data_IF_847703980072
#
_entry.id   IF_847703980072
#
_cell.length_a   1.000
_cell.length_b   1.000
_cell.length_c   1.000
_cell.angle_alpha   90.00
_cell.angle_beta   90.00
_cell.angle_gamma   90.00
#
_symmetry.space_group_name_H-M   'P 1'
#
loop_
_entity.id
_entity.type
_entity.pdbx_description
1 polymer ?
#
# COMPACT_ATOMS: atom_id res chain seq x y z
N UNK A 1 9.72 5.06 -2.31
CA UNK A 1 9.42 3.83 -3.05
C UNK A 1 7.72 3.62 -3.64
N UNK A 2 6.88 3.88 -2.23
CA UNK A 2 5.53 3.69 -3.05
C UNK A 2 5.27 5.23 -3.18
N UNK A 3 5.84 6.58 -3.24
CA UNK A 3 5.83 7.68 -3.85
C UNK A 3 5.81 7.59 -5.14
N UNK A 4 7.17 6.44 -5.60
CA UNK A 4 7.18 6.60 -7.23
C UNK A 4 5.85 5.47 -8.17
N UNK A 5 5.40 4.62 -7.01
CA UNK A 5 4.14 3.72 -7.24
C UNK A 5 3.31 4.83 -7.71
N UNK A 6 2.66 5.57 -6.41
CA UNK A 6 1.52 6.58 -5.99
C UNK A 6 1.92 7.69 -7.86
N UNK A 7 2.69 7.97 -8.20
CA UNK A 7 2.82 9.07 -9.11
C UNK A 7 2.51 8.09 -10.90
N UNK A 8 2.22 7.00 -10.56
CA UNK A 8 2.02 6.37 -11.55
C UNK A 8 0.31 5.88 -12.02
N UNK A 9 -0.59 6.36 -10.66
CA UNK A 9 -1.98 6.52 -10.68
C UNK A 9 -2.82 6.75 -12.06
N UNK A 10 -3.74 6.59 -12.62
CA UNK A 10 -4.48 6.91 -13.48
C UNK A 10 -4.10 6.24 -14.30
N UNK A 11 -4.30 6.57 -15.45
CA UNK A 11 -4.60 6.39 -17.16
C UNK A 11 -3.57 5.19 -17.78
N UNK A 12 -4.01 4.67 -18.50
CA UNK A 12 -2.95 3.42 -19.18
C UNK A 12 -1.89 3.91 -19.56
N UNK A 13 -1.63 4.94 -20.21
CA UNK A 13 -0.83 5.42 -21.09
C UNK A 13 -0.05 6.45 -20.75
N UNK A 14 -0.62 7.60 -19.63
CA UNK A 14 0.00 8.45 -18.93
C UNK A 14 -0.39 8.75 -17.37
N UNK A 15 -0.17 9.24 -16.60
CA UNK A 15 -0.52 9.44 -14.93
C UNK A 15 -1.47 10.49 -15.14
N UNK A 16 -2.82 10.38 -14.23
CA UNK A 16 -3.73 11.28 -13.87
C UNK A 16 -3.83 11.96 -12.93
N UNK A 17 -3.44 13.15 -12.93
CA UNK A 17 -3.35 14.23 -11.90
C UNK A 17 -4.41 14.63 -10.82
N UNK A 18 -5.81 14.31 -11.09
CA UNK A 18 -6.80 13.67 -10.70
C UNK A 18 -6.58 12.81 -10.25
N UNK A 19 -6.68 11.50 -10.51
CA UNK A 19 -6.58 9.70 -9.70
C UNK A 19 -5.17 9.95 -9.17
N UNK A 20 -3.92 10.80 -9.08
CA UNK A 20 -2.58 10.80 -8.36
C UNK A 20 -3.28 11.61 -6.69
N UNK A 21 -4.38 12.78 -6.80
CA UNK A 21 -4.53 13.46 -5.37
C UNK A 21 -5.70 12.21 -4.96
N UNK A 22 -6.24 11.81 -5.69
CA UNK A 22 -7.20 10.59 -4.91
C UNK A 22 -6.62 9.66 -4.62
N UNK A 23 -5.72 8.90 -4.85
CA UNK A 23 -4.99 7.58 -4.98
C UNK A 23 -4.14 7.61 -3.31
N UNK A 24 -3.72 6.59 -2.95
CA UNK A 24 -3.20 5.88 -1.94
C UNK A 24 -2.36 4.67 -2.24
N UNK A 25 -1.06 4.33 -1.97
CA UNK A 25 -0.27 3.39 -1.94
C UNK A 25 0.03 3.03 -0.83
N UNK A 26 0.12 1.56 -0.24
CA UNK A 26 1.04 1.38 0.84
C UNK A 26 1.96 0.23 0.29
N UNK A 27 2.99 -0.23 1.22
CA UNK A 27 4.09 -0.53 0.64
C UNK A 27 4.83 -1.29 2.29
N UNK A 28 4.99 -2.13 2.61
CA UNK A 28 5.13 -2.75 3.35
C UNK A 28 6.22 -3.75 3.63
N UNK A 29 7.51 -3.47 4.72
CA UNK A 29 8.47 -4.75 4.87
C UNK A 29 8.02 -5.55 5.85
N UNK A 30 7.98 -7.17 6.02
CA UNK A 30 7.39 -7.66 6.78
C UNK A 30 8.28 -9.02 6.94
N UNK A 31 9.03 -9.43 8.31
CA UNK A 31 9.71 -10.36 8.68
C UNK A 31 8.47 -11.07 8.76
N UNK A 32 8.27 -12.72 8.17
CA UNK A 32 7.56 -13.62 7.83
C UNK A 32 8.23 -15.06 8.22
N UNK A 33 8.55 -15.83 8.88
CA UNK A 33 8.89 -17.25 8.89
C UNK A 33 10.36 -17.36 8.95
N UNK A 34 10.85 -15.92 9.35
CA UNK A 34 12.20 -15.39 9.72
C UNK A 34 13.06 -14.70 8.44
N UNK A 35 12.00 -14.66 7.13
CA UNK A 35 12.12 -14.11 5.98
C UNK A 35 11.82 -12.27 6.02
N UNK A 36 12.20 -11.67 5.11
CA UNK A 36 11.62 -10.05 4.73
C UNK A 36 11.11 -10.06 3.45
N UNK A 37 9.63 -9.47 3.31
CA UNK A 37 9.04 -10.11 2.50
C UNK A 37 8.09 -8.43 2.36
N UNK A 38 7.92 -8.65 1.26
CA UNK A 38 7.45 -7.21 0.75
C UNK A 38 5.90 -7.42 0.44
N UNK A 39 4.94 -6.72 0.88
CA UNK A 39 3.35 -6.67 0.64
C UNK A 39 3.04 -5.10 -0.09
N UNK A 40 2.21 -5.17 -1.21
CA UNK A 40 2.09 -4.16 -1.31
C UNK A 40 0.29 -3.59 -1.66
N UNK A 41 -0.31 -3.30 -1.16
CA UNK A 41 -1.85 -2.16 -1.84
C UNK A 41 -1.87 -0.74 -2.13
N UNK A 42 -2.99 -0.73 -2.96
CA UNK A 42 -3.53 0.54 -3.69
C UNK A 42 -5.25 0.90 -2.52
N UNK A 43 -5.30 2.18 -2.48
CA UNK A 43 -6.91 2.39 -1.79
C UNK A 43 -7.76 1.85 -3.02
N UNK A 44 -8.69 1.25 -1.87
CA UNK A 44 -9.82 0.16 -2.72
C UNK A 44 -9.01 -1.44 -3.03
N UNK A 45 -8.39 -1.54 -3.07
CA UNK A 45 -7.08 -2.66 -3.72
C UNK A 45 -7.15 -2.28 -4.95
N UNK A 46 -6.87 -0.91 -5.46
CA UNK A 46 -6.82 -0.46 -6.34
C UNK A 46 -5.11 -0.40 -7.20
N UNK A 47 -4.49 -0.77 -8.10
CA UNK A 47 -3.12 -0.67 -8.49
C UNK A 47 -3.85 -0.98 -9.86
N UNK A 48 -3.00 0.35 -11.08
CA UNK A 48 -3.03 -0.18 -12.31
C UNK A 48 -2.07 -0.97 -12.45
N UNK A 49 -2.03 -1.39 -14.14
CA UNK A 49 -0.77 -2.31 -14.71
C UNK A 49 0.60 -1.81 -14.11
N UNK A 50 0.80 -0.51 -14.36
CA UNK A 50 2.40 0.14 -14.41
C UNK A 50 2.76 0.38 -13.01
N UNK A 51 1.66 0.57 -11.99
CA UNK A 51 1.78 0.36 -10.54
C UNK A 51 2.36 -0.70 -9.91
N UNK A 52 1.97 -2.01 -10.73
CA UNK A 52 1.87 -3.35 -10.41
C UNK A 52 3.60 -3.96 -11.02
N UNK A 53 3.20 -3.14 -11.99
CA UNK A 53 5.02 -3.41 -12.78
C UNK A 53 6.34 -3.05 -12.23
N UNK A 54 6.01 -1.83 -11.38
CA UNK A 54 7.05 -0.85 -10.46
C UNK A 54 7.06 -1.71 -9.05
N UNK A 55 6.22 -1.83 -8.69
CA UNK A 55 6.10 -2.95 -7.35
C UNK A 55 6.89 -4.47 -7.56
N UNK A 56 6.69 -5.18 -8.83
CA UNK A 56 7.33 -6.36 -8.85
C UNK A 56 8.62 -5.85 -9.21
N UNK A 57 9.10 -4.39 -9.67
CA UNK A 57 10.78 -4.41 -10.15
C UNK A 57 11.45 -3.87 -8.94
N UNK A 58 10.34 -3.47 -8.11
CA UNK A 58 10.86 -3.30 -6.31
C UNK A 58 11.03 -4.51 -5.30
N UNK A 59 10.59 -5.95 -6.13
CA UNK A 59 10.66 -6.89 -5.24
C UNK A 59 9.13 -7.38 -4.83
N UNK A 60 7.82 -7.07 -4.81
CA UNK A 60 6.98 -7.11 -4.54
C UNK A 60 6.23 -8.39 -5.39
N UNK A 61 6.24 -9.63 -4.60
CA UNK A 61 5.55 -10.86 -4.95
C UNK A 61 4.19 -10.40 -5.30
N UNK A 62 4.06 -11.07 -6.69
CA UNK A 62 2.83 -11.11 -7.17
C UNK A 62 1.48 -11.37 -6.08
N UNK A 63 1.36 -12.28 -6.11
CA UNK A 63 0.86 -12.91 -4.79
C UNK A 63 0.87 -11.65 -3.65
N UNK A 64 1.73 -11.51 -3.41
CA UNK A 64 1.62 -9.99 -2.14
C UNK A 64 1.30 -8.73 -2.53
N UNK A 65 0.93 -8.88 -3.63
CA UNK A 65 0.04 -7.31 -4.28
C UNK A 65 -1.34 -7.15 -4.04
N UNK A 66 -1.75 -6.99 -3.17
CA UNK A 66 -3.22 -7.10 -2.37
C UNK A 66 -4.09 -5.72 -3.69
N UNK A 67 -5.12 -6.84 -4.35
CA UNK A 67 -5.82 -6.17 -5.35
C UNK A 67 -7.01 -6.71 -5.35
N UNK A 68 -8.37 -5.87 -5.92
CA UNK A 68 -9.23 -6.43 -5.99
C UNK A 68 -10.60 -7.56 -4.89
N UNK A 69 -10.10 -8.72 -5.03
CA UNK A 69 -10.65 -9.30 -4.25
C UNK A 69 -10.10 -9.18 -2.31
N UNK A 70 -8.85 -8.90 -2.43
CA UNK A 70 -8.91 -8.28 -0.95
C UNK A 70 -9.50 -7.36 -0.57
N UNK A 71 -10.66 -6.56 -1.15
CA UNK A 71 -11.73 -5.18 -0.58
C UNK A 71 -12.75 -5.90 -0.23
N UNK A 72 -13.04 -5.67 0.77
CA UNK A 72 -14.71 -6.05 1.80
C UNK A 72 -15.83 -5.56 0.88
N UNK A 73 -16.78 -5.87 0.86
CA UNK A 73 -17.83 -5.08 -0.40
C UNK A 73 -18.91 -4.56 1.10
N UNK A 74 -18.48 -5.08 2.74
CA UNK A 74 -19.52 -4.77 3.21
C UNK A 74 -18.77 -3.50 4.30
N UNK A 75 -17.87 -3.47 4.60
CA UNK A 75 -17.14 -2.78 5.42
C UNK A 75 -17.04 -0.37 4.89
N UNK A 76 -17.19 -0.03 5.69
CA UNK A 76 -16.96 1.32 5.29
C UNK A 76 -15.89 1.77 4.36
N UNK A 77 -15.68 2.83 3.56
CA UNK A 77 -14.64 3.19 3.01
C UNK A 77 -13.01 3.50 3.24
N UNK A 78 -13.53 3.18 4.55
CA UNK A 78 -12.18 4.03 5.03
C UNK A 78 -11.14 2.09 5.49
N UNK A 79 -11.96 1.21 5.45
CA UNK A 79 -11.60 -0.12 6.01
C UNK A 79 -10.75 -0.27 4.61
N UNK A 80 -10.75 -0.20 3.28
CA UNK A 80 -10.57 -0.11 2.03
C UNK A 80 -9.18 0.30 1.98
N UNK A 81 -8.88 1.42 2.64
CA UNK A 81 -7.49 1.88 2.62
C UNK A 81 -6.68 0.80 2.35
N UNK A 82 -5.65 1.29 1.90
CA UNK A 82 -4.03 0.39 1.69
C UNK A 82 -3.60 0.46 2.56
N UNK A 83 -2.87 0.87 3.32
CA UNK A 83 -2.80 -0.07 5.23
C UNK A 83 -3.69 -0.80 5.59
N UNK A 84 -5.10 -0.85 5.56
CA UNK A 84 -5.70 -1.80 6.14
C UNK A 84 -6.21 -2.92 5.20
N UNK A 85 -5.81 -2.79 4.16
CA UNK A 85 -5.92 -4.05 3.06
C UNK A 85 -4.54 -4.82 3.71
N UNK A 86 -3.63 -3.94 3.72
CA UNK A 86 -2.41 -4.88 3.57
C UNK A 86 -2.48 -5.85 5.26
N UNK A 87 -2.66 -5.15 6.35
CA UNK A 87 -3.20 -5.42 7.86
C UNK A 87 -3.86 -6.79 8.13
N UNK A 88 -4.81 -6.79 7.01
CA UNK A 88 -6.21 -7.58 7.14
C UNK A 88 -5.61 -9.23 6.09
N UNK A 89 -4.47 -8.71 5.08
CA UNK A 89 -4.00 -9.89 4.30
C UNK A 89 -2.54 -10.63 4.68
N UNK A 90 -1.62 -9.58 5.74
CA UNK A 90 -0.77 -10.30 6.48
C UNK A 90 -0.79 -11.44 6.68
N UNK A 91 0.45 -12.80 6.44
CA UNK A 91 0.34 -13.55 7.02
C UNK A 91 -0.09 -13.77 8.78
N UNK A 92 -0.65 -14.82 9.97
CA UNK A 92 0.15 -15.03 10.68
C UNK A 92 1.12 -14.73 11.29
N UNK A 93 1.00 -14.21 12.28
CA UNK A 93 2.87 -13.89 12.98
C UNK A 93 4.05 -13.11 11.87
N UNK A 94 3.09 -12.35 11.24
CA UNK A 94 3.86 -11.61 10.09
C UNK A 94 4.39 -10.42 11.36
N UNK A 95 5.65 -9.90 11.30
CA UNK A 95 5.96 -9.00 12.24
C UNK A 95 6.46 -7.95 11.05
N UNK A 96 5.75 -6.60 11.50
CA UNK A 96 6.24 -5.31 10.78
C UNK A 96 7.37 -4.80 11.10
N UNK A 97 8.27 -4.11 9.60
CA UNK A 97 9.28 -3.97 10.24
C UNK A 97 9.35 -2.69 9.78
N UNK A 98 8.96 -2.12 8.55
CA UNK A 98 8.78 -0.75 7.92
C UNK A 98 7.51 -0.47 7.14
N UNK A 99 7.22 0.78 6.77
CA UNK A 99 6.14 1.42 6.24
C UNK A 99 6.67 2.42 5.14
N UNK A 100 6.10 2.32 3.76
CA UNK A 100 6.48 2.93 2.74
C UNK A 100 4.79 3.15 2.24
N UNK A 101 4.00 4.82 2.67
CA UNK A 101 2.89 5.11 2.47
C UNK A 101 3.22 6.50 1.48
N UNK A 102 2.54 6.54 0.56
CA UNK A 102 2.13 7.55 -0.34
C UNK A 102 0.47 7.79 -0.56
N UNK A 103 0.13 8.92 -0.22
CA UNK A 103 -1.55 9.11 -0.56
C UNK A 103 -1.54 10.58 -0.49
N UNK A 104 -2.58 11.44 -1.21
CA UNK A 104 -3.09 12.51 -1.58
C UNK A 104 -2.30 13.43 -2.81
N UNK A 105 -2.22 14.50 -3.30
CA UNK A 105 -1.73 15.57 -4.15
C UNK A 105 -0.24 15.79 -3.69
N UNK A 106 -0.04 15.50 -1.91
CA UNK A 106 0.86 16.30 -1.56
C UNK A 106 1.69 14.93 -1.10
N UNK A 107 1.52 13.90 -1.33
CA UNK A 107 2.36 12.22 -1.29
C UNK A 107 2.79 12.33 -0.15
N UNK A 108 1.69 12.67 0.89
CA UNK A 108 2.17 12.32 2.70
C UNK A 108 2.27 11.30 2.60
N UNK A 109 3.85 10.82 3.73
CA UNK A 109 4.41 9.64 3.60
C UNK A 109 4.14 8.47 5.17
N UNK A 110 2.96 8.89 6.29
CA UNK A 110 2.03 9.00 7.00
C UNK A 110 0.83 8.42 6.51
N UNK A 111 0.36 7.54 7.20
CA UNK A 111 -1.21 7.12 7.41
C UNK A 111 -2.03 8.42 7.34
N UNK A 112 -3.10 8.38 7.25
CA UNK A 112 -4.50 9.31 7.51
C UNK A 112 -5.08 8.88 8.96
N UNK A 113 -5.13 9.79 9.72
CA UNK A 113 -5.90 9.72 10.80
C UNK A 113 -6.48 8.14 11.67
N UNK A 114 -7.59 7.83 10.46
CA UNK A 114 -8.21 6.68 10.78
C UNK A 114 -7.07 5.31 10.63
N UNK A 115 -6.05 5.65 9.90
CA UNK A 115 -5.50 4.38 9.78
C UNK A 115 -4.06 4.21 10.58
N UNK A 116 -3.86 5.28 11.28
CA UNK A 116 -2.77 5.76 12.31
C UNK A 116 -2.93 4.63 13.55
N UNK A 117 -4.20 4.70 14.11
CA UNK A 117 -3.98 3.81 15.51
C UNK A 117 -3.58 2.72 15.28
N UNK A 118 -4.56 1.90 13.44
CA UNK A 118 -3.71 0.78 13.28
C UNK A 118 -2.07 -0.14 12.49
N UNK A 119 -1.63 1.20 12.27
CA UNK A 119 -0.60 1.16 11.71
C UNK A 119 0.56 1.38 13.04
N UNK A 120 -0.30 1.87 13.77
CA UNK A 120 0.83 2.08 14.83
C UNK A 120 1.17 1.01 15.66
N UNK A 121 -0.21 0.30 15.84
CA UNK A 121 -0.31 -0.99 16.98
C UNK A 121 0.31 -2.26 15.61
N UNK A 122 0.20 -2.01 14.66
CA UNK A 122 1.07 -3.03 13.89
C UNK A 122 2.31 -2.98 14.23
N UNK A 123 3.10 -1.42 14.65
CA UNK A 123 3.99 -1.30 14.87
C UNK A 123 4.78 -1.46 13.33
N UNK A 124 6.54 -1.19 13.71
CA UNK A 124 7.28 -0.68 12.42
C UNK A 124 7.63 1.09 12.04
N UNK A 125 8.69 1.08 11.71
CA UNK A 125 8.73 2.94 11.44
C UNK A 125 8.50 3.06 9.46
N UNK A 126 8.06 4.47 9.63
CA UNK A 126 7.64 5.37 8.53
C UNK A 126 8.87 5.86 7.96
N UNK A 127 9.70 5.02 6.83
CA UNK A 127 10.78 5.79 5.74
C UNK A 127 10.00 6.29 4.76
N UNK A 128 10.71 7.52 4.93
CA UNK A 128 10.22 8.61 3.62
C UNK A 128 10.89 8.27 2.31
N UNK A 129 11.96 7.63 2.25
CA UNK A 129 12.81 7.01 1.42
C UNK A 129 12.09 5.96 0.25
N UNK A 130 11.15 5.60 0.98
CA UNK A 130 9.99 4.17 0.65
C UNK A 130 8.95 5.09 0.56
#
# INVERSE_FOLDING_TARGET
MAQKVHDLAGGLHAPDLRAIRNSAVAIVEATVNGEKILFAAGSAGRLNPRQVALLKEYGVLEENIFRNSAVTKGFEQLENHAERIILRNLPEGATVERWGISWAGKQKNIPCPHCEPFVRDAGGFFDKIW
#
